data_IF_259777611822
#
_entry.id   IF_259777611822
#
_cell.length_a   1.000
_cell.length_b   1.000
_cell.length_c   1.000
_cell.angle_alpha   90.00
_cell.angle_beta   90.00
_cell.angle_gamma   90.00
#
_symmetry.space_group_name_H-M   'P 1'
#
loop_
_entity.id
_entity.type
_entity.pdbx_description
1 polymer ?
#
# COMPACT_ATOMS: atom_id res chain seq x y z
N UNK A 1 26.72 -23.69 -12.67
CA UNK A 1 25.15 -23.64 -12.76
C UNK A 1 24.63 -22.08 -12.28
N UNK A 2 23.95 -20.92 -12.91
CA UNK A 2 24.01 -20.07 -13.04
C UNK A 2 22.49 -19.71 -12.55
N UNK A 3 21.93 -19.23 -11.24
CA UNK A 3 20.84 -19.16 -10.78
C UNK A 3 21.26 -17.57 -9.63
N UNK A 4 20.75 -16.54 -11.20
CA UNK A 4 20.73 -15.19 -10.65
C UNK A 4 19.78 -14.58 -9.38
N UNK A 5 20.76 -14.95 -7.77
CA UNK A 5 19.83 -13.59 -6.65
C UNK A 5 19.30 -12.40 -7.17
N UNK A 6 18.37 -12.43 -8.10
CA UNK A 6 17.50 -10.88 -8.27
C UNK A 6 17.81 -10.31 -6.70
N UNK A 7 18.23 -9.11 -6.79
CA UNK A 7 18.11 -8.27 -5.35
C UNK A 7 17.63 -8.55 -4.36
N UNK A 8 18.40 -7.67 -2.89
CA UNK A 8 18.12 -7.64 -1.80
C UNK A 8 16.97 -6.50 -1.85
N UNK A 9 15.83 -7.48 -1.53
CA UNK A 9 14.49 -6.99 -1.12
C UNK A 9 14.43 -5.95 -0.10
N UNK A 10 13.95 -5.09 -1.00
CA UNK A 10 13.36 -3.62 -0.49
C UNK A 10 12.56 -3.88 0.48
N UNK A 11 12.26 -4.47 1.80
CA UNK A 11 11.44 -4.03 2.86
C UNK A 11 10.86 -3.22 2.70
N UNK A 12 9.49 -3.65 1.77
CA UNK A 12 8.47 -2.49 1.22
C UNK A 12 7.34 -1.66 2.25
N UNK A 13 8.18 -0.30 2.27
CA UNK A 13 7.75 0.88 3.53
C UNK A 13 6.39 0.83 3.70
N UNK A 14 6.08 1.31 5.15
CA UNK A 14 4.31 1.35 5.56
C UNK A 14 3.73 2.58 4.33
N UNK A 15 4.68 3.83 4.20
CA UNK A 15 3.77 4.13 2.97
C UNK A 15 3.46 3.95 1.50
N UNK A 16 4.57 2.70 0.71
CA UNK A 16 4.77 2.23 -0.51
C UNK A 16 3.51 1.09 -0.38
N UNK A 17 2.94 0.59 0.62
CA UNK A 17 2.13 -0.22 0.75
C UNK A 17 0.51 0.10 0.66
N UNK A 18 0.72 1.58 1.82
CA UNK A 18 -0.24 2.08 1.36
C UNK A 18 -0.59 2.92 -0.01
N UNK A 19 0.37 3.29 -0.75
CA UNK A 19 -0.46 3.47 -2.10
C UNK A 19 -0.62 2.64 -3.12
N UNK A 20 -0.02 1.42 -2.76
CA UNK A 20 -0.18 0.33 -3.80
C UNK A 20 -1.67 -0.54 -3.51
N UNK A 21 -1.93 -0.03 -2.11
CA UNK A 21 -3.07 -0.65 -1.87
C UNK A 21 -4.32 0.06 -2.52
N UNK A 22 -4.01 1.92 -2.20
CA UNK A 22 -5.22 2.39 -2.92
C UNK A 22 -5.03 2.75 -4.32
N UNK A 23 -3.86 2.43 -5.10
CA UNK A 23 -3.79 2.07 -6.14
C UNK A 23 -4.60 1.29 -6.84
N UNK A 24 -4.75 -0.19 -6.10
CA UNK A 24 -5.24 -1.19 -6.34
C UNK A 24 -6.75 -1.18 -6.65
N UNK A 25 -7.69 -0.59 -5.37
CA UNK A 25 -8.41 -0.30 -5.09
C UNK A 25 -9.30 0.89 -6.24
N UNK A 26 -8.52 1.61 -6.65
CA UNK A 26 -9.23 2.68 -7.58
C UNK A 26 -9.27 1.85 -9.06
N UNK A 27 -7.90 1.00 -9.25
CA UNK A 27 -7.63 0.15 -10.59
C UNK A 27 -9.06 -0.62 -10.50
N UNK A 28 -9.47 -1.60 -9.69
CA UNK A 28 -10.40 -2.40 -9.30
C UNK A 28 -11.84 -1.80 -9.59
N UNK A 29 -12.22 -0.81 -9.42
CA UNK A 29 -12.98 0.23 -9.08
C UNK A 29 -13.98 -0.05 -8.22
N UNK A 30 -13.77 -0.26 -7.47
CA UNK A 30 -14.35 -0.33 -5.74
C UNK A 30 -14.13 1.05 -5.03
N UNK A 31 -12.90 1.91 -5.40
CA UNK A 31 -13.04 3.42 -5.31
C UNK A 31 -13.01 3.78 -6.63
N UNK A 32 -14.31 4.60 -6.53
CA UNK A 32 -14.93 5.12 -7.89
C UNK A 32 -14.55 6.70 -8.05
N UNK A 33 -14.30 6.82 -9.66
CA UNK A 33 -13.68 8.63 -9.63
C UNK A 33 -14.53 8.95 -8.95
N UNK A 34 -13.71 10.46 -8.44
CA UNK A 34 -14.45 11.38 -6.97
C UNK A 34 -15.54 10.46 -6.13
N UNK A 35 -15.20 9.37 -5.54
CA UNK A 35 -15.33 8.67 -4.12
C UNK A 35 -14.22 9.79 -3.36
N UNK A 36 -14.99 9.62 -1.94
CA UNK A 36 -14.11 10.04 -1.32
C UNK A 36 -13.23 8.55 -0.98
N UNK A 37 -11.36 8.97 -0.76
CA UNK A 37 -10.74 7.91 0.14
C UNK A 37 -10.50 8.06 1.38
N UNK A 38 -10.41 6.53 1.88
CA UNK A 38 -10.46 6.30 3.42
C UNK A 38 -9.35 7.77 3.91
N UNK A 39 -9.85 7.67 5.17
CA UNK A 39 -8.92 8.96 5.89
C UNK A 39 -7.55 8.07 6.63
N UNK A 40 -6.71 9.08 6.84
CA UNK A 40 -5.60 8.44 7.95
C UNK A 40 -6.00 7.96 8.88
N UNK A 41 -6.72 8.03 9.64
CA UNK A 41 -7.42 6.97 11.08
C UNK A 41 -7.94 5.41 10.36
N UNK A 42 -8.89 5.64 9.26
CA UNK A 42 -8.89 4.07 8.62
C UNK A 42 -7.67 3.50 8.45
N UNK A 43 -7.00 3.95 7.30
CA UNK A 43 -5.61 3.32 6.52
C UNK A 43 -5.14 2.86 7.96
N UNK A 44 -4.83 3.78 9.34
CA UNK A 44 -4.29 3.53 10.40
C UNK A 44 -4.70 2.05 10.81
N UNK A 45 -5.83 1.96 10.94
CA UNK A 45 -6.49 0.75 11.49
C UNK A 45 -6.57 -0.36 10.29
N UNK A 46 -6.46 0.15 9.39
CA UNK A 46 -6.60 -1.03 8.42
C UNK A 46 -5.17 -1.88 8.29
N UNK A 47 -4.35 -1.00 8.01
CA UNK A 47 -2.70 -1.79 8.33
C UNK A 47 -2.00 -1.94 9.90
N UNK A 48 -2.68 -1.67 10.76
CA UNK A 48 -2.26 -2.04 12.34
C UNK A 48 -1.59 -1.36 12.60
N UNK A 49 -0.67 -0.13 12.27
CA UNK A 49 -0.39 0.95 12.53
C UNK A 49 -0.82 1.87 13.16
N UNK A 50 -0.03 2.11 14.71
CA UNK A 50 -0.21 3.66 15.50
C UNK A 50 0.94 4.94 14.40
N UNK A 51 -0.15 5.79 14.09
CA UNK A 51 0.35 7.09 13.84
C UNK A 51 2.15 7.00 14.24
N UNK A 52 2.88 7.03 13.85
CA UNK A 52 4.56 7.01 13.74
C UNK A 52 5.31 6.84 13.02
N UNK A 53 5.69 7.42 11.98
CA UNK A 53 7.09 7.14 11.07
C UNK A 53 7.82 8.72 10.81
#
# INVERSE_FOLDING_TARGET
MKQRLAAIGTVETLPHRVATFLSREIESGELNPGARLPTEQELSEKFGVSRNV
#
